data_IF_244447712871
#
_entry.id   IF_244447712871
#
_cell.length_a   1.000
_cell.length_b   1.000
_cell.length_c   1.000
_cell.angle_alpha   90.00
_cell.angle_beta   90.00
_cell.angle_gamma   90.00
#
_symmetry.space_group_name_H-M   'P 1'
#
loop_
_entity.id
_entity.type
_entity.pdbx_description
1 polymer ?
#
# COMPACT_ATOMS: atom_id res chain seq x y z
N UNK A 1 22.52 -48.17 53.33
CA UNK A 1 23.87 -47.88 52.96
C UNK A 1 23.89 -46.26 52.35
N UNK A 2 24.17 -45.32 53.07
CA UNK A 2 24.08 -44.48 52.29
C UNK A 2 25.83 -43.78 51.22
N UNK A 3 25.71 -43.01 50.18
CA UNK A 3 26.74 -42.87 49.35
C UNK A 3 26.01 -41.12 49.27
N UNK A 4 26.73 -40.08 49.91
CA UNK A 4 27.77 -39.25 50.01
C UNK A 4 28.21 -38.85 48.43
N UNK A 5 28.25 -37.73 48.05
CA UNK A 5 28.91 -36.36 48.32
C UNK A 5 27.94 -35.50 47.17
N UNK A 6 27.87 -34.62 48.10
CA UNK A 6 27.56 -33.09 47.80
C UNK A 6 28.80 -31.99 47.34
N UNK A 7 28.20 -30.84 46.50
CA UNK A 7 28.68 -29.74 46.39
C UNK A 7 29.47 -29.98 44.97
N UNK A 8 29.14 -29.25 44.20
CA UNK A 8 29.81 -28.00 43.80
C UNK A 8 28.53 -27.12 43.12
N UNK A 9 28.59 -26.25 43.28
CA UNK A 9 28.19 -24.85 43.12
C UNK A 9 28.66 -24.30 41.58
N UNK A 10 27.52 -24.00 40.28
CA UNK A 10 28.07 -23.74 39.05
C UNK A 10 26.61 -22.88 39.37
N UNK A 11 26.26 -21.65 39.27
CA UNK A 11 25.81 -20.19 38.51
C UNK A 11 26.38 -20.40 37.21
N UNK A 12 25.57 -21.25 35.99
CA UNK A 12 25.75 -20.20 34.94
C UNK A 12 24.69 -19.51 34.72
N UNK A 13 25.00 -18.20 35.13
CA UNK A 13 24.48 -16.71 34.19
C UNK A 13 24.37 -17.39 32.81
N UNK A 14 23.03 -17.39 31.97
CA UNK A 14 23.15 -17.60 31.03
C UNK A 14 23.05 -15.50 30.63
N UNK A 15 23.56 -14.86 29.69
CA UNK A 15 23.50 -13.89 29.36
C UNK A 15 22.32 -13.78 28.67
N UNK A 16 21.62 -13.56 28.98
CA UNK A 16 20.18 -12.36 28.07
C UNK A 16 20.98 -12.22 26.81
N UNK A 17 20.95 -12.49 25.72
CA UNK A 17 20.98 -11.54 24.75
C UNK A 17 20.47 -10.83 24.13
N UNK A 18 20.82 -9.78 25.04
CA UNK A 18 19.32 -8.52 24.46
C UNK A 18 20.38 -8.80 22.30
N UNK A 19 18.73 -8.99 21.87
CA UNK A 19 18.98 -8.21 20.34
C UNK A 19 18.86 -6.95 20.44
N UNK A 20 19.65 -6.17 20.31
CA UNK A 20 19.70 -4.63 19.81
C UNK A 20 19.16 -5.09 18.57
N UNK A 21 18.02 -4.55 18.53
CA UNK A 21 16.88 -4.05 17.61
C UNK A 21 17.92 -2.81 17.50
N UNK A 22 19.13 -3.14 16.24
CA UNK A 22 19.32 -1.61 15.43
C UNK A 22 18.16 -1.01 14.80
N UNK A 23 17.74 0.03 15.33
CA UNK A 23 17.16 0.58 14.63
C UNK A 23 17.38 1.66 13.86
N UNK A 24 17.71 1.06 12.34
CA UNK A 24 17.99 1.58 11.64
C UNK A 24 16.61 2.35 10.87
N UNK A 25 16.79 3.88 11.66
CA UNK A 25 16.24 4.81 10.42
C UNK A 25 16.19 4.77 9.45
N UNK A 26 15.21 3.62 8.73
CA UNK A 26 15.10 3.51 7.50
C UNK A 26 14.20 5.05 7.05
N UNK A 27 14.90 6.11 6.03
CA UNK A 27 13.90 7.26 5.96
C UNK A 27 12.31 6.69 5.12
N UNK A 28 11.69 7.07 5.91
CA UNK A 28 10.51 6.43 5.47
C UNK A 28 10.12 7.13 4.03
N UNK A 29 10.24 6.37 3.31
CA UNK A 29 9.59 7.23 1.20
C UNK A 29 8.94 8.55 1.51
N UNK A 30 9.39 9.65 0.90
CA UNK A 30 8.48 10.74 1.10
C UNK A 30 7.24 11.18 0.07
N UNK A 31 6.40 10.60 1.00
CA UNK A 31 5.21 10.44 -0.14
C UNK A 31 4.82 12.00 -0.30
N UNK A 32 3.79 12.77 -1.42
CA UNK A 32 3.61 13.64 -1.39
C UNK A 32 2.54 14.18 -0.76
N UNK A 33 1.99 15.14 -0.52
CA UNK A 33 1.43 16.34 0.57
C UNK A 33 -0.07 16.71 0.12
N UNK A 34 -0.26 16.36 -0.86
CA UNK A 34 -1.55 16.77 -1.69
C UNK A 34 -1.82 15.53 -2.79
N UNK A 35 -3.47 15.97 -2.75
CA UNK A 35 -4.07 14.58 -3.57
C UNK A 35 -3.58 14.65 -4.95
N UNK A 36 -3.18 16.02 -5.44
CA UNK A 36 -2.82 16.31 -6.97
C UNK A 36 -1.20 15.74 -7.20
N UNK A 37 -0.52 16.06 -6.28
CA UNK A 37 0.93 15.46 -6.68
C UNK A 37 1.14 13.99 -6.35
N UNK A 38 0.19 13.07 -5.48
CA UNK A 38 0.09 11.81 -5.45
C UNK A 38 -1.14 11.36 -6.27
N UNK A 39 -1.44 11.89 -7.45
CA UNK A 39 -2.01 11.62 -8.57
C UNK A 39 -1.23 11.18 -9.40
N UNK A 40 -0.70 12.47 -9.74
CA UNK A 40 0.84 13.02 -10.30
C UNK A 40 1.85 11.80 -10.51
N UNK A 41 1.85 11.28 -9.30
CA UNK A 41 3.04 10.28 -9.01
C UNK A 41 2.27 9.05 -9.77
N UNK A 42 1.01 8.78 -8.98
CA UNK A 42 0.53 7.44 -9.54
C UNK A 42 0.36 6.89 -10.74
N UNK A 43 0.20 8.36 -11.92
CA UNK A 43 0.16 8.51 -12.92
C UNK A 43 1.30 7.92 -13.55
N UNK A 44 2.39 8.54 -12.91
CA UNK A 44 4.08 8.64 -13.34
C UNK A 44 4.50 7.17 -12.90
N UNK A 45 4.10 6.27 -12.22
CA UNK A 45 4.52 4.55 -11.60
C UNK A 45 3.58 3.45 -11.72
N UNK A 46 2.00 4.34 -12.95
CA UNK A 46 1.26 2.82 -13.02
C UNK A 46 1.52 2.20 -14.24
N UNK A 47 1.07 0.91 -13.96
CA UNK A 47 1.70 0.32 -14.71
C UNK A 47 0.36 0.49 -15.87
N UNK A 48 -0.72 0.86 -16.21
CA UNK A 48 -1.66 0.74 -16.85
C UNK A 48 -1.54 2.45 -18.12
N UNK A 49 -0.29 3.07 -17.68
CA UNK A 49 -0.29 4.19 -18.51
C UNK A 49 1.55 4.01 -19.25
N UNK A 50 1.16 4.02 -20.65
CA UNK A 50 2.66 4.36 -21.22
C UNK A 50 3.38 5.28 -21.14
N UNK A 51 4.84 5.39 -20.29
CA UNK A 51 5.21 6.47 -19.61
C UNK A 51 5.61 7.64 -20.58
N UNK A 52 5.87 7.58 -21.83
CA UNK A 52 5.43 8.78 -23.01
C UNK A 52 4.12 9.92 -22.94
N UNK A 53 2.88 9.20 -22.19
CA UNK A 53 1.78 9.67 -22.48
C UNK A 53 1.19 10.02 -21.27
N UNK A 54 2.07 10.38 -19.91
CA UNK A 54 1.50 10.61 -18.93
C UNK A 54 0.80 11.88 -18.94
N UNK A 55 1.37 13.01 -19.34
CA UNK A 55 0.89 14.03 -19.63
C UNK A 55 -0.64 13.97 -20.45
N UNK A 56 -0.87 13.03 -21.03
CA UNK A 56 -2.42 12.83 -21.89
C UNK A 56 -3.56 12.38 -20.95
N UNK A 57 -2.67 11.61 -20.02
CA UNK A 57 -3.37 10.70 -19.62
C UNK A 57 -3.28 11.30 -17.82
N UNK A 58 -3.29 12.27 -17.43
CA UNK A 58 -3.08 13.25 -16.66
C UNK A 58 -4.35 14.26 -16.83
N UNK A 59 -4.53 14.54 -18.03
CA UNK A 59 -5.21 15.95 -19.75
C UNK A 59 -6.75 14.92 -18.87
N UNK A 60 -6.48 13.61 -18.99
CA UNK A 60 -8.11 12.67 -19.56
C UNK A 60 -8.30 12.34 -17.91
N UNK A 61 -7.76 12.22 -17.26
CA UNK A 61 -7.90 12.07 -16.27
C UNK A 61 -8.52 13.41 -15.18
N UNK A 62 -8.06 14.67 -15.33
CA UNK A 62 -8.89 16.06 -14.91
C UNK A 62 -9.68 16.20 -15.81
N UNK A 63 -10.58 15.63 -17.07
CA UNK A 63 -11.18 16.12 -17.76
C UNK A 63 -10.77 16.88 -18.57
N UNK A 64 -9.86 17.74 -18.83
CA UNK A 64 -9.84 18.32 -19.99
C UNK A 64 -9.47 17.97 -20.96
N UNK A 65 -9.46 16.18 -21.40
CA UNK A 65 -9.79 16.41 -22.94
C UNK A 65 -10.56 14.78 -22.53
N UNK A 66 -11.31 14.02 -23.47
CA UNK A 66 -12.20 12.91 -23.79
C UNK A 66 -11.49 12.05 -25.06
N UNK A 67 -10.55 10.94 -24.38
CA UNK A 67 -10.01 10.13 -25.35
C UNK A 67 -10.89 9.30 -25.63
N UNK A 68 -12.07 9.40 -25.09
CA UNK A 68 -13.30 7.87 -25.51
C UNK A 68 -14.34 8.65 -26.41
N UNK A 69 -14.67 10.01 -26.77
CA UNK A 69 -15.37 11.20 -27.02
C UNK A 69 -15.68 10.45 -28.72
N UNK A 70 -14.54 10.27 -29.33
CA UNK A 70 -15.06 9.21 -30.46
C UNK A 70 -14.64 7.91 -30.28
N UNK A 71 -15.69 7.06 -30.97
CA UNK A 71 -15.59 5.55 -30.74
C UNK A 71 -14.95 5.44 -31.38
N UNK A 72 -15.03 5.90 -32.78
CA UNK A 72 -13.86 5.34 -34.21
C UNK A 72 -12.18 5.02 -33.65
N UNK A 73 -12.23 6.27 -32.82
CA UNK A 73 -10.65 6.46 -32.48
C UNK A 73 -9.81 5.92 -31.91
N UNK A 74 -8.95 5.35 -31.56
CA UNK A 74 -8.31 4.26 -31.29
C UNK A 74 -6.97 5.16 -30.23
N UNK A 75 -7.17 6.76 -30.02
CA UNK A 75 -6.02 7.28 -29.27
C UNK A 75 -5.53 6.34 -27.77
N UNK A 76 -6.70 5.99 -27.32
CA UNK A 76 -6.09 5.40 -25.99
C UNK A 76 -5.44 4.31 -26.16
N UNK A 77 -5.54 3.89 -27.42
CA UNK A 77 -4.52 2.58 -27.26
C UNK A 77 -2.70 3.14 -27.28
N UNK A 78 -2.27 4.29 -27.30
CA UNK A 78 -0.89 4.33 -27.71
C UNK A 78 -1.08 5.19 -25.48
N UNK A 79 -1.94 5.34 -25.14
CA UNK A 79 -1.64 6.05 -23.81
C UNK A 79 -1.77 4.72 -22.71
N UNK A 80 -2.54 4.17 -22.70
CA UNK A 80 -2.26 2.46 -22.34
C UNK A 80 -2.17 1.52 -22.95
N UNK A 81 -1.37 1.03 -21.87
CA UNK A 81 -0.47 -0.46 -21.82
C UNK A 81 -0.95 -1.44 -22.34
N UNK A 82 -0.18 -2.33 -23.16
CA UNK A 82 -0.91 -3.38 -23.27
C UNK A 82 -1.86 -4.02 -22.02
N UNK A 83 -0.94 -4.30 -20.87
CA UNK A 83 -1.27 -4.92 -19.77
C UNK A 83 -3.17 -3.88 -19.28
N UNK A 84 -3.17 -2.88 -19.28
CA UNK A 84 -4.26 -2.14 -19.09
C UNK A 84 -5.60 -2.56 -20.40
N UNK A 85 -5.15 -2.69 -21.31
CA UNK A 85 -6.02 -3.26 -22.53
C UNK A 85 -6.26 -4.83 -22.27
N UNK A 86 -5.40 -5.68 -22.20
CA UNK A 86 -5.94 -6.94 -21.61
C UNK A 86 -6.34 -7.18 -20.41
N UNK A 87 -6.24 -6.11 -19.47
CA UNK A 87 -6.71 -6.34 -17.90
C UNK A 87 -8.52 -5.65 -18.01
N UNK A 88 -8.89 -4.62 -18.68
CA UNK A 88 -9.85 -3.89 -18.31
C UNK A 88 -10.63 -4.36 -19.52
N UNK A 89 -12.09 -4.95 -19.39
CA UNK A 89 -13.20 -5.01 -20.06
C UNK A 89 -13.68 -3.66 -20.79
N UNK A 90 -13.21 -2.34 -20.13
CA UNK A 90 -13.54 -1.02 -21.12
C UNK A 90 -12.18 -0.23 -20.55
N UNK A 91 -11.35 0.08 -21.59
CA UNK A 91 -10.17 0.50 -21.15
C UNK A 91 -10.41 1.83 -20.93
N UNK A 92 -11.55 2.78 -20.47
CA UNK A 92 -11.62 3.88 -19.40
C UNK A 92 -11.58 3.90 -18.03
N UNK A 93 -11.31 2.21 -17.88
CA UNK A 93 -11.95 1.94 -16.34
C UNK A 93 -10.02 1.67 -15.97
N UNK A 94 -9.10 2.05 -16.96
CA UNK A 94 -7.82 1.94 -15.84
C UNK A 94 -7.57 3.14 -15.64
N UNK A 95 -7.63 4.35 -16.39
CA UNK A 95 -8.06 5.56 -15.56
C UNK A 95 -8.26 5.65 -14.50
N UNK A 96 -9.91 5.21 -14.28
CA UNK A 96 -10.61 4.96 -12.96
C UNK A 96 -9.73 4.42 -11.86
N UNK A 97 -8.70 3.23 -12.61
CA UNK A 97 -7.83 2.13 -11.31
C UNK A 97 -6.61 3.09 -10.75
N UNK A 98 -6.20 3.96 -11.81
CA UNK A 98 -5.08 5.02 -11.29
C UNK A 98 -5.75 6.33 -10.46
N UNK A 99 -7.01 6.44 -11.02
CA UNK A 99 -7.19 7.66 -9.75
C UNK A 99 -7.94 6.83 -8.27
N UNK A 100 -8.22 5.89 -8.00
CA UNK A 100 -8.79 5.08 -6.99
C UNK A 100 -7.55 4.54 -6.61
N UNK A 101 -6.19 3.97 -6.97
CA UNK A 101 -4.57 3.88 -6.51
C UNK A 101 -4.30 5.19 -6.17
N UNK A 102 -4.50 6.23 -6.27
CA UNK A 102 -3.85 7.67 -5.68
C UNK A 102 -4.29 7.63 -4.76
N UNK A 103 -5.82 8.28 -4.25
CA UNK A 103 -6.74 8.21 -3.40
C UNK A 103 -6.95 7.40 -2.65
N UNK A 104 -7.10 6.15 -2.80
CA UNK A 104 -6.78 4.98 -1.30
C UNK A 104 -5.55 5.14 -1.04
N UNK A 105 -4.49 5.38 -1.28
CA UNK A 105 -3.03 5.45 -0.72
C UNK A 105 -3.15 7.07 -0.31
N UNK A 106 -3.47 7.94 -1.00
CA UNK A 106 -3.39 9.14 0.13
C UNK A 106 -4.07 8.85 1.45
N UNK A 107 -5.46 8.83 1.30
CA UNK A 107 -6.35 8.97 2.34
C UNK A 107 -5.98 8.07 3.35
N UNK A 108 -4.92 7.06 2.63
CA UNK A 108 -4.60 5.81 4.25
C UNK A 108 -3.60 6.93 5.05
N UNK A 109 -2.29 7.43 4.28
CA UNK A 109 -2.05 8.11 4.88
C UNK A 109 -2.33 9.28 5.87
N UNK A 110 -3.11 10.25 5.52
CA UNK A 110 -3.96 11.13 6.02
C UNK A 110 -4.16 10.18 7.60
N UNK A 111 -5.43 9.16 7.59
CA UNK A 111 -6.01 8.58 8.17
C UNK A 111 -4.75 7.94 9.22
N UNK A 112 -3.27 7.64 8.79
CA UNK A 112 -2.13 7.50 9.96
C UNK A 112 -1.84 8.77 10.54
N UNK A 113 -1.43 9.67 9.67
CA UNK A 113 -1.65 10.79 10.43
C UNK A 113 -1.90 11.53 11.45
N UNK A 114 -3.88 11.25 11.45
CA UNK A 114 -4.79 11.32 12.39
C UNK A 114 -4.19 10.41 13.51
N UNK A 115 -4.38 9.24 13.26
CA UNK A 115 -4.58 7.71 14.43
C UNK A 115 -3.30 8.14 14.98
N UNK A 116 -1.76 8.87 14.10
CA UNK A 116 -0.46 8.86 15.18
C UNK A 116 -0.57 10.33 16.31
N UNK A 117 -1.67 11.14 15.90
CA UNK A 117 -1.89 12.49 16.47
C UNK A 117 -3.02 11.84 17.82
N UNK A 118 -3.96 10.98 17.25
CA UNK A 118 -4.68 10.76 18.73
C UNK A 118 -3.68 9.49 19.70
N UNK A 119 -2.51 9.36 19.39
CA UNK A 119 -1.29 8.81 20.52
C UNK A 119 -1.68 7.29 19.85
N UNK A 120 -2.69 6.82 19.10
CA UNK A 120 -2.44 5.15 18.60
C UNK A 120 -1.46 4.84 18.44
N UNK A 121 -1.13 3.21 18.34
CA UNK A 121 0.07 2.56 18.13
C UNK A 121 -0.24 1.60 17.26
N UNK A 122 -1.12 1.11 16.42
CA UNK A 122 -1.75 0.03 16.06
C UNK A 122 -3.08 0.39 15.23
N UNK A 123 -3.36 0.16 14.10
CA UNK A 123 -4.42 -0.57 13.19
C UNK A 123 -4.86 -1.43 12.53
N UNK A 124 -5.53 -1.88 12.59
CA UNK A 124 -6.08 -3.34 11.83
C UNK A 124 -6.42 -3.08 10.17
N UNK A 125 -5.45 -3.61 9.51
CA UNK A 125 -6.04 -3.85 7.76
C UNK A 125 -6.88 -4.25 7.57
N UNK A 126 -7.79 -4.11 6.47
CA UNK A 126 -9.37 -4.50 6.22
C UNK A 126 -9.60 -4.33 5.04
N UNK A 127 -10.02 -5.06 4.11
CA UNK A 127 -10.12 -5.30 3.32
C UNK A 127 -11.69 -6.07 2.74
N UNK A 128 -12.43 -6.07 1.70
CA UNK A 128 -13.92 -6.91 1.21
C UNK A 128 -14.35 -8.24 1.45
N UNK A 129 -12.92 -8.75 1.09
CA UNK A 129 -13.09 -9.90 0.45
C UNK A 129 -14.16 -10.70 -0.18
N UNK A 130 -13.94 -10.01 -1.41
CA UNK A 130 -14.84 -10.35 -2.49
C UNK A 130 -14.06 -10.85 -3.60
N UNK A 131 -14.23 -11.34 -4.77
CA UNK A 131 -13.65 -11.93 -6.05
C UNK A 131 -12.28 -10.60 -6.88
N UNK A 132 -12.83 -9.47 -6.60
CA UNK A 132 -12.00 -8.68 -6.90
C UNK A 132 -10.39 -8.32 -5.67
N UNK A 133 -10.20 -9.06 -4.76
CA UNK A 133 -9.54 -8.59 -4.12
C UNK A 133 -8.14 -9.61 -3.88
N UNK A 134 -7.06 -9.41 -3.88
CA UNK A 134 -5.81 -10.58 -4.53
C UNK A 134 -5.59 -11.12 -3.23
N UNK A 135 -5.12 -12.71 -3.50
CA UNK A 135 -5.00 -13.15 -2.65
C UNK A 135 -3.43 -12.47 -1.11
N UNK A 136 -2.78 -11.56 -1.61
CA UNK A 136 -1.86 -10.86 -0.66
C UNK A 136 -2.85 -9.83 0.00
N UNK A 137 -3.71 -9.33 -0.59
CA UNK A 137 -4.86 -8.34 0.20
C UNK A 137 -5.68 -9.22 1.23
N UNK A 138 -6.02 -10.10 0.98
CA UNK A 138 -7.31 -10.92 1.63
C UNK A 138 -6.09 -11.62 2.56
N UNK A 139 -5.00 -12.20 2.89
CA UNK A 139 -4.47 -12.44 3.76
C UNK A 139 -3.80 -11.44 4.57
N UNK A 140 -3.84 -10.49 4.49
CA UNK A 140 -3.58 -9.32 5.60
C UNK A 140 -4.90 -8.78 6.19
N UNK A 141 -6.50 -9.14 5.25
CA UNK A 141 -7.61 -8.81 6.17
C UNK A 141 -7.58 -8.85 7.28
N UNK A 142 -7.63 -8.20 8.42
CA UNK A 142 -8.04 -8.15 10.02
C UNK A 142 -7.04 -8.10 10.85
N UNK A 143 -5.70 -8.28 10.18
CA UNK A 143 -3.94 -8.01 10.42
C UNK A 143 -3.97 -6.74 11.30
N UNK A 144 -3.27 -6.75 12.26
CA UNK A 144 -2.54 -5.50 13.08
C UNK A 144 -1.32 -4.95 12.64
N UNK A 145 -1.40 -3.90 12.41
CA UNK A 145 -0.15 -3.36 12.03
C UNK A 145 0.57 -2.04 13.47
N UNK A 146 1.80 -2.12 13.44
CA UNK A 146 2.29 -0.99 14.27
C UNK A 146 1.95 0.68 13.27
N UNK A 147 1.35 1.65 14.04
CA UNK A 147 1.44 2.64 13.03
C UNK A 147 2.30 3.36 12.41
N UNK A 148 3.82 3.25 12.75
CA UNK A 148 4.63 3.39 11.88
C UNK A 148 4.79 2.54 11.25
N UNK A 149 4.30 1.43 10.14
CA UNK A 149 4.12 0.55 9.51
C UNK A 149 4.14 1.67 8.09
N UNK A 150 4.88 1.60 7.06
CA UNK A 150 4.93 2.00 5.67
C UNK A 150 3.39 0.99 4.86
N UNK A 151 2.38 1.02 4.97
CA UNK A 151 1.44 0.53 4.76
C UNK A 151 1.51 0.59 2.72
N UNK A 152 1.99 1.93 2.74
CA UNK A 152 2.10 2.40 1.23
C UNK A 152 2.68 1.39 0.61
N UNK A 153 4.25 1.36 0.76
CA UNK A 153 4.97 0.61 0.31
C UNK A 153 4.91 -1.09 0.21
N UNK A 154 4.11 -1.40 1.26
CA UNK A 154 3.82 -2.62 1.39
C UNK A 154 2.67 -2.85 0.60
N UNK A 155 1.51 -2.16 0.33
CA UNK A 155 0.72 -1.93 -1.39
C UNK A 155 1.82 -2.21 -2.33
N UNK A 156 2.06 -1.10 -2.62
CA UNK A 156 3.36 -1.10 -4.00
C UNK A 156 3.87 -2.65 -4.28
N UNK A 157 4.54 -3.29 -3.14
CA UNK A 157 5.58 -3.84 -3.26
C UNK A 157 4.39 -5.50 -3.57
N UNK A 158 3.20 -5.40 -3.07
CA UNK A 158 2.56 -6.78 -2.94
C UNK A 158 1.42 -7.13 -3.53
N UNK A 159 0.49 -5.86 -3.52
CA UNK A 159 -0.80 -5.75 -4.07
C UNK A 159 -1.38 -5.83 -5.70
N UNK A 160 -1.48 -6.96 -5.82
CA UNK A 160 -2.21 -7.11 -7.44
C UNK A 160 -3.38 -6.86 -7.91
N UNK A 161 -4.38 -6.40 -7.26
CA UNK A 161 -5.88 -5.96 -7.81
C UNK A 161 -5.16 -4.84 -8.53
N UNK A 162 -6.46 -4.56 -9.44
CA UNK A 162 -6.73 -3.24 -10.34
C UNK A 162 -6.36 -2.13 -9.45
N UNK A 163 -6.87 -1.81 -8.58
CA UNK A 163 -6.56 -0.76 -7.48
C UNK A 163 -6.58 -1.38 -6.19
N UNK A 164 -5.95 -1.13 -4.91
CA UNK A 164 -6.00 -1.63 -3.36
C UNK A 164 -7.06 -1.17 -3.30
N UNK A 165 -8.40 -1.83 -2.48
CA UNK A 165 -9.87 -1.30 -1.93
C UNK A 165 -9.58 -1.61 -0.87
N UNK A 166 -8.84 -1.62 0.52
CA UNK A 166 -8.72 -1.77 1.65
C UNK A 166 -8.69 -0.38 2.54
N UNK A 167 -8.82 -0.52 3.85
CA UNK A 167 -8.90 0.76 4.83
C UNK A 167 -8.54 0.11 5.48
N UNK A 168 -8.29 1.79 6.70
CA UNK A 168 -7.08 1.20 7.85
C UNK A 168 -8.43 1.62 9.13
N UNK A 169 -8.44 0.50 10.29
CA UNK A 169 -9.47 0.57 11.02
C UNK A 169 -8.79 0.91 12.79
N UNK A 170 -9.01 2.01 12.98
CA UNK A 170 -8.09 2.23 14.41
C UNK A 170 -8.11 1.15 15.25
N UNK A 171 -7.02 0.77 15.85
CA UNK A 171 -7.03 -0.41 17.29
C UNK A 171 -6.63 0.62 18.87
N UNK A 172 -8.05 0.68 19.50
CA UNK A 172 -8.32 1.15 20.26
C UNK A 172 -8.07 0.28 21.46
N UNK A 173 -6.71 0.44 22.34
CA UNK A 173 -7.03 0.01 23.99
C UNK A 173 -8.35 0.76 24.74
N UNK A 174 -8.95 0.21 25.15
CA UNK A 174 -9.54 0.54 26.66
C UNK A 174 -8.78 0.03 27.84
#
# INVERSE_FOLDING_TARGET
MPGFLSKLFGKKNHPNQQMDVQEKTQKQPIYPKTKEDFLIREISISRYVEPEYKEIALKQVNKEIDLFADKDSKEYMKVLTKKAISTFKKPKDAFFAVQRSASVKFNMLDTLNRFESLGLKEFDYDCPNDERDCDWCSSQSGKTFPINTDIVKLIEDNCECEYNRSVLLPKVKW
#
